data_IF_885266931218
#
_entry.id   IF_885266931218
#
_cell.length_a   1.000
_cell.length_b   1.000
_cell.length_c   1.000
_cell.angle_alpha   90.00
_cell.angle_beta   90.00
_cell.angle_gamma   90.00
#
_symmetry.space_group_name_H-M   'P 1'
#
loop_
_entity.id
_entity.type
_entity.pdbx_description
1 polymer ?
#
# COMPACT_ATOMS: atom_id res chain seq x y z
N UNK A 1 -38.69 30.94 45.19
CA UNK A 1 -37.48 30.37 45.95
C UNK A 1 -37.10 28.81 45.07
N UNK A 2 -37.00 28.38 44.47
CA UNK A 2 -36.57 27.00 43.89
C UNK A 2 -35.11 27.08 43.32
N UNK A 3 -33.87 26.81 44.16
CA UNK A 3 -32.62 26.77 43.54
C UNK A 3 -32.27 25.18 43.15
N UNK A 4 -32.63 24.29 41.93
CA UNK A 4 -32.53 23.12 42.03
C UNK A 4 -30.76 22.64 41.63
N UNK A 5 -29.97 22.87 42.77
CA UNK A 5 -28.92 22.12 42.38
C UNK A 5 -28.90 20.56 41.60
N UNK A 6 -28.54 20.41 40.27
CA UNK A 6 -28.36 19.27 39.66
C UNK A 6 -27.21 18.66 40.09
N UNK A 7 -26.67 18.40 41.23
CA UNK A 7 -25.58 16.93 41.95
C UNK A 7 -25.30 16.51 40.36
N UNK A 8 -24.08 16.26 39.85
CA UNK A 8 -23.29 15.89 39.03
C UNK A 8 -23.24 13.86 39.70
N UNK A 9 -23.51 13.27 38.79
CA UNK A 9 -23.42 11.72 39.53
C UNK A 9 -21.81 11.16 39.76
N UNK A 10 -21.48 10.93 41.10
CA UNK A 10 -19.90 10.83 40.69
C UNK A 10 -19.34 9.58 40.23
N UNK A 11 -20.28 8.65 39.45
CA UNK A 11 -19.47 8.22 38.84
C UNK A 11 -18.90 8.83 37.54
N UNK A 12 -19.47 9.64 37.04
CA UNK A 12 -19.00 10.21 36.34
C UNK A 12 -17.80 10.97 36.17
N UNK A 13 -17.69 11.71 37.28
CA UNK A 13 -16.28 12.33 37.74
C UNK A 13 -15.53 11.03 37.79
N UNK A 14 -15.21 10.07 38.27
CA UNK A 14 -14.75 8.44 38.48
C UNK A 14 -13.95 8.50 37.13
N UNK A 15 -14.85 8.49 36.16
CA UNK A 15 -14.63 7.87 35.11
C UNK A 15 -13.56 8.71 34.01
N UNK A 16 -13.67 10.06 34.24
CA UNK A 16 -13.34 11.25 33.80
C UNK A 16 -11.87 11.48 34.79
N UNK A 17 -11.72 11.21 35.76
CA UNK A 17 -10.32 11.23 36.27
C UNK A 17 -9.48 10.15 36.11
N UNK A 18 -10.15 9.00 35.86
CA UNK A 18 -9.29 7.81 35.15
C UNK A 18 -9.13 8.13 33.84
N UNK A 19 -9.88 8.18 32.79
CA UNK A 19 -9.64 9.02 31.56
C UNK A 19 -8.14 10.27 31.50
N UNK A 20 -8.08 11.01 32.54
CA UNK A 20 -7.32 11.85 32.31
C UNK A 20 -6.07 11.48 33.24
N UNK A 21 -5.61 10.37 34.08
CA UNK A 21 -4.77 9.61 34.47
C UNK A 21 -3.92 8.90 33.20
N UNK A 22 -4.81 8.49 32.71
CA UNK A 22 -4.29 7.52 31.13
C UNK A 22 -3.96 8.86 30.40
N UNK A 23 -4.48 9.70 29.87
CA UNK A 23 -3.64 10.90 29.03
C UNK A 23 -2.28 10.90 29.32
N UNK A 24 -2.09 11.67 31.32
CA UNK A 24 -1.14 12.26 31.61
C UNK A 24 0.20 10.96 31.68
N UNK A 25 -0.10 9.60 31.76
CA UNK A 25 0.89 8.82 31.68
C UNK A 25 1.41 8.83 29.83
N UNK A 26 0.34 7.97 28.89
CA UNK A 26 0.64 8.79 28.12
C UNK A 26 1.25 10.01 27.27
N UNK A 27 0.84 11.29 27.90
CA UNK A 27 1.92 12.16 27.57
C UNK A 27 3.15 12.32 27.96
N UNK A 28 3.65 11.80 29.01
CA UNK A 28 5.08 11.59 29.79
C UNK A 28 5.90 10.61 29.40
N UNK A 29 5.19 9.51 28.32
CA UNK A 29 5.54 8.73 27.88
C UNK A 29 6.18 9.04 26.61
N UNK A 30 5.20 9.51 26.00
CA UNK A 30 5.65 10.94 24.62
C UNK A 30 6.93 11.46 24.50
N UNK A 31 6.63 12.39 25.61
CA UNK A 31 7.70 13.17 25.95
C UNK A 31 9.24 12.58 26.34
N UNK A 32 9.00 11.61 26.67
CA UNK A 32 10.62 10.55 27.00
C UNK A 32 10.90 10.24 25.79
N UNK A 33 9.67 10.00 24.94
CA UNK A 33 10.26 9.59 23.85
C UNK A 33 10.94 10.37 22.56
N UNK A 34 10.51 12.00 22.75
CA UNK A 34 11.02 13.02 22.38
C UNK A 34 12.06 13.65 22.77
N UNK A 35 12.47 13.33 23.69
CA UNK A 35 13.57 13.69 24.83
C UNK A 35 14.84 12.74 23.93
N UNK A 36 14.26 11.54 23.89
CA UNK A 36 15.58 10.10 23.45
C UNK A 36 15.72 10.71 22.18
N UNK A 37 14.74 11.39 21.04
CA UNK A 37 14.55 11.53 19.58
C UNK A 37 15.84 12.90 19.78
N UNK A 38 15.73 13.78 20.43
CA UNK A 38 16.69 14.91 20.84
C UNK A 38 17.76 14.59 21.21
N UNK A 39 18.43 13.85 22.55
CA UNK A 39 19.49 13.43 22.31
C UNK A 39 20.41 12.77 21.65
N UNK A 40 19.76 11.57 20.59
CA UNK A 40 20.36 11.25 19.31
C UNK A 40 20.52 12.24 18.28
N UNK A 41 19.83 13.35 17.70
CA UNK A 41 20.18 14.00 16.88
C UNK A 41 21.22 15.07 17.64
N UNK A 42 21.22 15.25 18.54
CA UNK A 42 22.65 15.94 19.24
C UNK A 42 23.81 15.27 19.55
N UNK A 43 24.04 14.07 19.59
CA UNK A 43 25.26 12.79 19.23
C UNK A 43 25.51 13.28 17.84
N UNK A 44 24.37 13.36 16.46
CA UNK A 44 25.16 13.29 15.28
C UNK A 44 25.47 14.90 14.71
N UNK A 45 25.28 16.19 15.86
CA UNK A 45 25.76 17.30 15.08
C UNK A 45 27.11 17.78 16.31
N UNK A 46 27.89 17.45 16.83
CA UNK A 46 28.90 16.78 17.25
C UNK A 46 30.13 16.26 16.75
N UNK A 47 29.68 15.89 15.37
CA UNK A 47 31.06 15.49 14.57
C UNK A 47 30.72 16.81 13.39
N UNK A 48 31.43 17.61 13.18
CA UNK A 48 31.76 18.19 12.02
C UNK A 48 31.89 20.11 12.73
N UNK A 49 33.02 20.31 13.30
CA UNK A 49 33.51 21.49 12.85
C UNK A 49 34.78 21.79 12.17
N UNK A 50 35.31 21.72 11.09
CA UNK A 50 35.86 22.89 10.53
C UNK A 50 35.89 23.26 9.26
N UNK A 51 35.92 24.29 8.66
CA UNK A 51 35.74 25.06 7.58
C UNK A 51 34.37 25.15 6.51
N UNK A 52 34.59 26.52 6.11
CA UNK A 52 33.66 27.62 5.92
C UNK A 52 32.97 27.72 4.66
N UNK A 53 31.91 27.97 4.19
CA UNK A 53 31.35 29.35 3.25
C UNK A 53 31.06 29.00 2.07
N UNK A 54 30.21 28.30 1.49
CA UNK A 54 29.34 29.07 0.19
C UNK A 54 28.59 28.15 -0.31
N UNK A 55 27.04 28.25 -0.58
CA UNK A 55 26.14 27.82 -1.62
C UNK A 55 25.82 26.35 -1.29
N UNK A 56 25.14 25.97 -0.12
CA UNK A 56 24.43 24.95 -0.09
C UNK A 56 23.50 24.91 -0.71
N UNK A 57 23.32 24.17 -2.01
CA UNK A 57 22.06 23.49 -2.62
C UNK A 57 21.43 22.48 -1.56
N UNK A 58 20.51 22.96 -0.96
CA UNK A 58 19.59 21.88 0.17
C UNK A 58 18.91 20.70 -0.42
N UNK A 59 19.51 19.82 -0.31
CA UNK A 59 18.81 18.60 0.13
C UNK A 59 18.51 17.54 -0.64
N UNK A 60 19.43 17.48 -1.77
CA UNK A 60 19.73 15.67 -2.28
C UNK A 60 20.23 14.53 -1.53
N UNK A 61 19.06 14.79 -0.06
CA UNK A 61 19.70 14.06 0.62
C UNK A 61 18.94 12.65 1.37
N UNK A 62 17.49 12.50 0.81
CA UNK A 62 16.62 11.74 0.84
C UNK A 62 16.51 10.71 -0.16
N UNK A 63 17.86 10.38 -0.88
CA UNK A 63 17.54 9.27 -2.02
C UNK A 63 18.73 8.02 -1.88
N UNK A 64 18.99 8.25 -0.75
CA UNK A 64 19.67 7.09 -0.10
C UNK A 64 19.40 6.88 1.09
N UNK A 65 18.12 5.92 1.13
CA UNK A 65 18.41 4.72 1.11
C UNK A 65 17.42 3.44 0.74
N UNK A 66 16.83 3.33 -0.84
CA UNK A 66 16.23 2.60 -1.41
C UNK A 66 16.64 1.50 -2.04
N UNK A 67 18.01 1.32 -1.68
CA UNK A 67 18.86 0.59 -1.77
C UNK A 67 18.73 -1.21 -1.43
N UNK A 68 18.39 -1.06 0.19
CA UNK A 68 17.62 -2.47 0.74
C UNK A 68 16.20 -2.66 0.83
N UNK A 69 15.81 -1.43 0.04
CA UNK A 69 14.06 -2.27 0.40
C UNK A 69 13.88 -3.53 -0.53
N UNK A 70 13.34 -4.61 0.03
CA UNK A 70 12.47 -5.74 -0.42
C UNK A 70 11.40 -5.60 -1.05
N UNK A 71 11.03 -5.25 -2.26
CA UNK A 71 9.80 -4.89 -3.26
C UNK A 71 9.34 -6.55 -3.27
N UNK A 72 7.72 -6.50 -3.26
CA UNK A 72 6.84 -7.79 -3.13
C UNK A 72 6.36 -6.85 -4.78
N UNK A 73 6.05 -8.06 -5.53
CA UNK A 73 5.37 -7.91 -6.57
C UNK A 73 4.01 -8.82 -6.18
N UNK A 74 2.88 -8.04 -6.45
CA UNK A 74 1.62 -8.71 -6.30
C UNK A 74 1.09 -8.67 -7.57
N UNK A 75 -0.26 -9.34 -8.03
CA UNK A 75 -0.84 -8.99 -8.94
C UNK A 75 -2.35 -8.53 -8.56
N UNK A 76 -2.96 -7.65 -9.05
CA UNK A 76 -4.54 -7.52 -8.58
C UNK A 76 -5.34 -6.85 -10.03
N UNK A 77 -6.37 -6.44 -9.55
CA UNK A 77 -7.18 -5.54 -10.00
C UNK A 77 -7.43 -4.31 -9.20
N UNK A 78 -7.47 -3.24 -9.78
CA UNK A 78 -7.52 -2.15 -8.86
C UNK A 78 -9.19 -1.34 -9.28
N UNK A 79 -9.89 -1.29 -8.68
CA UNK A 79 -11.26 -1.35 -8.14
C UNK A 79 -11.18 0.70 -8.13
N UNK A 80 -10.55 1.24 -7.34
CA UNK A 80 -10.68 2.77 -7.21
C UNK A 80 -9.14 3.43 -6.65
N UNK A 81 -8.73 4.40 -7.58
CA UNK A 81 -7.91 5.63 -6.70
C UNK A 81 -8.59 6.16 -6.17
N UNK A 82 -8.03 7.07 -4.75
CA UNK A 82 -9.12 8.12 -4.25
C UNK A 82 -7.75 9.03 -3.36
N UNK A 83 -7.90 10.58 -3.19
CA UNK A 83 -7.08 11.18 -2.57
C UNK A 83 -7.39 11.58 -0.97
N UNK A 84 -7.43 11.20 0.08
CA UNK A 84 -7.54 11.52 1.43
C UNK A 84 -6.37 12.34 2.21
N UNK A 85 -6.42 13.78 2.64
CA UNK A 85 -5.69 14.03 3.40
C UNK A 85 -4.43 14.36 2.46
N UNK A 86 -4.46 15.28 1.20
CA UNK A 86 -3.20 14.93 0.86
C UNK A 86 -2.34 13.48 -0.19
N UNK A 87 -2.98 12.86 0.68
CA UNK A 87 -1.94 11.30 0.34
C UNK A 87 -3.30 10.32 -0.87
N UNK A 88 -2.46 9.57 -1.35
CA UNK A 88 -3.34 8.64 -2.69
C UNK A 88 -3.63 7.46 -1.93
N UNK A 89 -4.70 7.04 -2.56
CA UNK A 89 -4.89 5.69 -1.77
C UNK A 89 -5.18 4.58 -3.18
N UNK A 90 -5.04 3.70 -3.30
CA UNK A 90 -4.88 2.73 -4.11
C UNK A 90 -6.45 1.75 -3.26
N UNK A 91 -6.96 1.12 -3.91
CA UNK A 91 -8.30 0.01 -3.18
C UNK A 91 -7.88 -1.06 -4.46
N UNK A 92 -7.47 -2.34 -3.93
CA UNK A 92 -6.24 -3.35 -4.77
C UNK A 92 -7.38 -4.86 -4.49
N UNK A 93 -7.64 -5.58 -5.05
CA UNK A 93 -7.87 -6.56 -5.24
C UNK A 93 -7.15 -7.97 -5.79
N UNK A 94 -6.39 -8.69 -4.76
CA UNK A 94 -5.25 -9.37 -4.98
C UNK A 94 -5.64 -10.70 -5.90
N UNK A 95 -5.12 -10.60 -6.86
CA UNK A 95 -5.30 -12.18 -7.58
C UNK A 95 -4.02 -12.77 -7.87
N UNK A 96 -3.96 -14.33 -7.94
CA UNK A 96 -3.49 -15.12 -8.71
C UNK A 96 -3.43 -15.34 -9.97
N UNK A 97 -1.99 -14.66 -10.80
CA UNK A 97 -2.31 -14.98 -12.09
C UNK A 97 -0.99 -15.65 -12.78
N UNK A 98 -1.06 -17.16 -13.41
CA UNK A 98 -0.47 -17.89 -14.01
C UNK A 98 -0.65 -18.00 -15.65
N UNK A 99 0.56 -18.53 -16.15
CA UNK A 99 0.68 -18.50 -17.72
C UNK A 99 1.36 -19.31 -18.63
N UNK A 100 0.91 -20.34 -19.38
CA UNK A 100 1.50 -21.51 -20.03
C UNK A 100 1.23 -22.75 -19.44
N UNK A 101 1.71 -23.40 -19.10
CA UNK A 101 1.95 -24.93 -18.92
C UNK A 101 1.51 -24.49 -16.79
N UNK A 102 1.99 -23.63 -16.21
CA UNK A 102 1.80 -23.60 -14.93
C UNK A 102 -0.03 -23.05 -15.12
N UNK A 103 -0.50 -22.35 -15.94
CA UNK A 103 -1.87 -22.30 -16.02
C UNK A 103 -2.73 -23.56 -16.02
N UNK A 104 -2.40 -24.03 -16.72
CA UNK A 104 -3.66 -25.21 -17.01
C UNK A 104 -3.14 -26.53 -16.01
N UNK A 105 -2.34 -26.07 -15.22
CA UNK A 105 -1.41 -27.06 -13.96
C UNK A 105 -2.58 -26.55 -12.94
N UNK A 106 -2.60 -24.95 -12.65
CA UNK A 106 -3.43 -24.30 -11.96
C UNK A 106 -4.73 -24.75 -11.70
N UNK A 107 -4.82 -24.25 -13.35
CA UNK A 107 -6.86 -24.87 -13.53
C UNK A 107 -6.90 -26.28 -13.18
N UNK A 108 -6.52 -27.12 -13.64
CA UNK A 108 -6.09 -28.85 -13.34
C UNK A 108 -6.57 -29.07 -11.66
N UNK A 109 -5.72 -28.24 -10.97
CA UNK A 109 -5.68 -28.65 -9.56
C UNK A 109 -6.77 -27.31 -8.79
N UNK A 110 -7.40 -26.72 -9.42
CA UNK A 110 -8.81 -26.51 -8.82
C UNK A 110 -10.21 -26.71 -9.67
N UNK A 111 -9.86 -27.58 -10.85
CA UNK A 111 -10.96 -28.05 -11.61
C UNK A 111 -11.68 -27.05 -12.45
N UNK A 112 -11.20 -26.19 -12.64
CA UNK A 112 -11.54 -25.31 -13.66
C UNK A 112 -10.88 -25.16 -15.11
N UNK A 113 -9.74 -26.43 -15.51
CA UNK A 113 -8.90 -26.75 -16.59
C UNK A 113 -10.20 -27.53 -17.58
N UNK A 114 -10.47 -27.07 -19.16
CA UNK A 114 -11.02 -27.86 -19.65
C UNK A 114 -10.25 -29.31 -20.23
N UNK A 115 -10.96 -30.36 -20.52
CA UNK A 115 -10.50 -31.54 -21.00
C UNK A 115 -11.20 -32.26 -21.96
N UNK A 116 -10.51 -33.06 -23.13
CA UNK A 116 -10.52 -33.96 -23.73
C UNK A 116 -10.55 -35.37 -23.88
N UNK A 117 -10.58 -36.04 -24.55
CA UNK A 117 -10.38 -37.71 -24.27
C UNK A 117 -9.52 -37.91 -25.35
N UNK A 118 -8.36 -38.10 -25.61
CA UNK A 118 -7.34 -38.72 -26.83
C UNK A 118 -7.62 -39.49 -27.78
N UNK A 119 -7.34 -39.93 -28.84
CA UNK A 119 -7.59 -41.43 -29.29
C UNK A 119 -7.26 -42.89 -28.48
N UNK A 120 -6.26 -42.41 -27.55
CA UNK A 120 -5.78 -43.69 -26.55
C UNK A 120 -6.27 -43.56 -25.65
N UNK A 121 -7.94 -42.83 -25.22
CA UNK A 121 -8.37 -42.68 -24.10
C UNK A 121 -8.19 -41.74 -22.57
N UNK A 122 -6.60 -41.19 -23.42
CA UNK A 122 -6.49 -40.16 -22.03
C UNK A 122 -7.20 -39.01 -21.66
N UNK A 123 -7.21 -38.07 -20.88
CA UNK A 123 -7.61 -36.68 -20.78
C UNK A 123 -6.27 -35.89 -21.07
N UNK A 124 -6.56 -35.13 -21.74
CA UNK A 124 -5.68 -34.03 -21.96
C UNK A 124 -5.97 -32.90 -21.59
N UNK A 125 -5.49 -31.99 -20.99
CA UNK A 125 -6.31 -30.66 -20.12
C UNK A 125 -5.95 -29.30 -20.88
N UNK A 126 -6.51 -28.33 -20.88
CA UNK A 126 -5.93 -26.86 -21.51
C UNK A 126 -6.58 -25.86 -20.95
N UNK A 127 -6.63 -24.77 -21.95
CA UNK A 127 -7.05 -23.67 -21.74
C UNK A 127 -6.70 -22.55 -22.83
N UNK A 128 -7.93 -21.79 -23.13
CA UNK A 128 -7.91 -21.12 -24.56
C UNK A 128 -7.31 -20.42 -24.60
N UNK A 129 -7.15 -19.61 -23.84
CA UNK A 129 -6.81 -17.95 -23.23
C UNK A 129 -4.78 -18.10 -22.91
N UNK A 130 -4.40 -19.30 -22.99
CA UNK A 130 -2.93 -19.34 -22.32
C UNK A 130 -2.77 -18.84 -20.93
N UNK A 131 -3.99 -18.51 -20.63
CA UNK A 131 -3.05 -18.02 -18.99
C UNK A 131 -4.42 -18.04 -17.96
N UNK A 132 -4.84 -18.31 -16.98
CA UNK A 132 -5.54 -18.76 -15.60
C UNK A 132 -5.33 -17.60 -14.30
N UNK A 133 -6.45 -17.12 -14.07
CA UNK A 133 -6.59 -15.86 -13.01
C UNK A 133 -7.46 -16.61 -12.05
N UNK A 134 -6.79 -16.75 -10.78
CA UNK A 134 -7.89 -16.76 -9.89
C UNK A 134 -8.12 -15.98 -8.29
N UNK A 135 -8.75 -16.03 -7.73
CA UNK A 135 -8.85 -14.66 -6.86
C UNK A 135 -9.45 -15.76 -5.87
N UNK A 136 -8.54 -16.23 -4.70
CA UNK A 136 -9.23 -17.14 -3.35
C UNK A 136 -9.55 -16.31 -2.33
N UNK A 137 -9.20 -15.15 -2.25
CA UNK A 137 -9.69 -14.41 -1.14
C UNK A 137 -9.93 -13.03 -1.57
N UNK A 138 -11.25 -12.55 -2.30
CA UNK A 138 -11.76 -11.40 -2.76
C UNK A 138 -12.02 -10.45 -1.43
N UNK A 139 -10.49 -10.01 -1.05
CA UNK A 139 -10.80 -8.90 -0.09
C UNK A 139 -10.19 -7.68 -0.25
N UNK A 140 -10.89 -6.35 -0.61
CA UNK A 140 -9.73 -5.34 -1.04
C UNK A 140 -8.89 -4.72 0.01
N UNK A 141 -7.59 -4.06 -0.41
CA UNK A 141 -6.60 -4.03 0.13
C UNK A 141 -6.80 -2.66 -0.09
N UNK A 142 -6.57 -1.21 0.88
CA UNK A 142 -6.34 0.20 0.81
C UNK A 142 -4.64 0.53 0.57
N UNK A 143 -4.53 0.78 -0.52
CA UNK A 143 -2.74 0.96 -0.24
C UNK A 143 -2.13 2.36 -0.69
N UNK A 144 -1.47 2.47 0.06
CA UNK A 144 -1.00 3.98 -0.03
C UNK A 144 -0.11 4.45 -1.49
N UNK A 145 -0.26 5.10 -2.14
CA UNK A 145 0.94 5.20 -3.78
C UNK A 145 1.33 6.30 -3.12
N UNK A 146 2.88 6.05 -3.58
CA UNK A 146 3.94 6.73 -3.06
C UNK A 146 4.01 7.90 -4.13
N UNK A 147 4.83 9.25 -3.90
CA UNK A 147 4.02 10.18 -4.54
C UNK A 147 4.74 10.62 -5.89
N UNK A 148 6.11 9.41 -5.90
CA UNK A 148 6.85 9.42 -6.83
C UNK A 148 7.00 7.60 -7.37
N UNK A 149 5.70 7.30 -7.13
CA UNK A 149 5.56 5.54 -7.93
C UNK A 149 5.40 6.06 -9.77
N UNK A 150 5.82 5.03 -10.55
CA UNK A 150 5.80 4.37 -11.44
C UNK A 150 4.68 4.21 -11.98
N UNK A 151 3.96 4.63 -12.66
CA UNK A 151 2.43 4.27 -13.50
C UNK A 151 3.28 4.08 -14.92
N UNK A 152 2.46 2.58 -15.31
CA UNK A 152 2.86 2.02 -16.73
C UNK A 152 1.63 1.61 -17.20
N UNK A 153 0.49 2.43 -17.65
CA UNK A 153 -0.59 1.74 -18.04
C UNK A 153 -1.18 2.42 -19.21
N UNK A 154 -1.69 1.43 -20.26
CA UNK A 154 -2.10 1.63 -21.70
C UNK A 154 -0.84 2.68 -22.10
N UNK A 155 -1.41 3.58 -22.48
CA UNK A 155 -0.18 4.88 -23.31
C UNK A 155 0.61 5.39 -22.04
N UNK A 156 0.31 5.52 -20.45
CA UNK A 156 0.55 6.28 -20.21
C UNK A 156 1.79 5.77 -19.71
N UNK A 157 3.09 6.50 -19.30
CA UNK A 157 4.22 5.88 -18.78
C UNK A 157 4.46 7.67 -17.71
N UNK A 158 4.62 7.65 -16.78
CA UNK A 158 4.41 8.62 -15.81
C UNK A 158 4.72 8.70 -14.01
N UNK A 159 4.88 9.71 -13.65
CA UNK A 159 5.02 9.70 -12.08
C UNK A 159 3.55 10.08 -11.46
N UNK A 160 3.16 9.55 -10.07
CA UNK A 160 1.59 9.26 -10.17
C UNK A 160 1.31 10.82 -9.34
N UNK A 161 2.36 11.79 -8.68
CA UNK A 161 2.45 13.31 -8.38
C UNK A 161 2.18 13.93 -10.40
N UNK A 162 2.46 13.75 -11.34
CA UNK A 162 2.07 14.32 -12.49
C UNK A 162 0.70 13.66 -12.97
N UNK A 163 0.33 12.47 -12.40
CA UNK A 163 -0.64 11.95 -13.27
C UNK A 163 -2.13 11.98 -12.49
N UNK A 164 -3.22 12.38 -13.57
CA UNK A 164 -4.15 12.65 -12.99
C UNK A 164 -4.80 11.55 -12.52
N UNK A 165 -5.49 11.77 -11.34
CA UNK A 165 -6.12 10.22 -10.48
C UNK A 165 -7.77 10.33 -11.48
N UNK A 166 -8.17 11.01 -11.93
CA UNK A 166 -9.35 10.75 -12.61
C UNK A 166 -8.94 10.27 -14.28
N UNK A 167 -7.54 9.82 -14.71
CA UNK A 167 -7.06 9.30 -15.68
C UNK A 167 -7.13 7.91 -15.49
N UNK A 168 -6.17 7.62 -13.80
CA UNK A 168 -5.98 6.26 -13.21
C UNK A 168 -7.43 5.90 -13.68
N UNK A 169 -8.22 6.43 -12.66
CA UNK A 169 -9.84 5.62 -12.16
C UNK A 169 -10.52 5.81 -13.83
N UNK A 170 -10.18 5.94 -15.17
CA UNK A 170 -10.65 6.08 -16.32
C UNK A 170 -10.13 4.86 -16.90
N UNK A 171 -8.99 4.38 -16.53
CA UNK A 171 -8.18 3.18 -17.04
C UNK A 171 -8.85 2.20 -16.27
N UNK A 172 -9.08 1.92 -14.77
CA UNK A 172 -9.13 0.71 -13.98
C UNK A 172 -10.75 0.41 -14.59
N UNK A 173 -11.36 1.21 -15.31
CA UNK A 173 -12.48 0.75 -15.83
C UNK A 173 -13.03 -0.32 -16.71
N UNK A 174 -12.04 -0.56 -17.36
CA UNK A 174 -11.61 -1.36 -18.11
C UNK A 174 -11.31 -2.90 -18.00
N UNK A 175 -11.20 -3.09 -16.22
CA UNK A 175 -11.03 -3.60 -15.31
C UNK A 175 -9.23 -4.20 -15.55
N UNK A 176 -8.20 -3.96 -16.24
CA UNK A 176 -7.20 -4.69 -16.35
C UNK A 176 -6.64 -5.15 -15.09
N UNK A 177 -5.88 -6.20 -15.74
CA UNK A 177 -4.99 -6.69 -14.71
C UNK A 177 -3.64 -5.49 -14.54
N UNK A 178 -3.12 -5.49 -12.82
CA UNK A 178 -2.23 -4.43 -12.73
C UNK A 178 -0.83 -5.10 -11.88
N UNK A 179 0.62 -5.41 -11.73
CA UNK A 179 1.21 -5.90 -11.18
C UNK A 179 1.78 -4.69 -10.47
N UNK A 180 1.51 -4.53 -9.13
CA UNK A 180 2.40 -3.38 -7.86
C UNK A 180 3.09 -4.15 -7.68
N UNK A 181 4.48 -3.04 -7.80
CA UNK A 181 5.69 -3.46 -6.80
C UNK A 181 5.45 -2.53 -5.25
N UNK A 182 5.47 -3.21 -4.27
CA UNK A 182 4.94 -2.57 -3.43
C UNK A 182 6.24 -3.23 -2.12
N UNK A 183 6.14 -2.43 -0.58
CA UNK A 183 7.06 -2.30 0.45
C UNK A 183 6.09 -1.81 1.64
N UNK A 184 5.97 -2.91 2.39
CA UNK A 184 4.89 -2.29 3.90
C UNK A 184 3.67 -1.63 3.18
N UNK A 185 3.07 -1.88 2.23
CA UNK A 185 1.62 -1.90 1.83
C UNK A 185 1.97 -0.37 1.44
N UNK A 186 3.00 0.40 0.95
CA UNK A 186 3.07 1.51 0.27
C UNK A 186 3.40 1.16 -1.22
N UNK A 187 2.99 1.31 -2.59
CA UNK A 187 2.99 1.45 -4.03
C UNK A 187 4.34 2.27 -4.13
N UNK A 188 4.82 1.88 -5.24
CA UNK A 188 6.37 2.12 -5.69
C UNK A 188 6.12 1.99 -7.16
N UNK A 189 5.12 1.09 -7.90
CA UNK A 189 5.23 1.31 -9.50
C UNK A 189 3.81 0.15 -9.92
N UNK A 190 2.99 0.62 -10.52
CA UNK A 190 1.80 0.12 -11.61
C UNK A 190 2.20 -0.30 -12.17
N UNK A 191 1.93 -1.16 -12.59
CA UNK A 191 2.25 -1.54 -14.17
C UNK A 191 1.00 -2.58 -14.60
N UNK A 192 0.38 -2.59 -15.80
CA UNK A 192 -0.57 -3.02 -16.24
C UNK A 192 0.02 -4.17 -17.06
N UNK A 193 -0.74 -5.62 -16.52
CA UNK A 193 -0.23 -6.40 -17.28
C UNK A 193 -1.21 -7.23 -18.50
N UNK A 194 -0.40 -7.16 -19.91
CA UNK A 194 -0.90 -7.61 -20.69
C UNK A 194 -0.72 -8.88 -20.89
N UNK A 195 -2.35 -9.29 -21.52
CA UNK A 195 -2.80 -10.87 -21.91
C UNK A 195 -2.12 -11.19 -22.61
N UNK A 196 -1.73 -12.47 -22.99
CA UNK A 196 -0.90 -13.29 -24.03
C UNK A 196 -2.01 -13.37 -25.04
#
# INVERSE_FOLDING_TARGET
MNNTHRKIPENIITENQSMVKKLMITNDSLKQELNKIKSNITTVDAVKEDHQLKDTNIGLSAIKDKSNLKFEKQYCYINKVHKRNGVVFIEADFIEFFKGKKAVQKAKEYGDAEFDINKSGDTLYFLYNNYYIKNKNPKLRILELDDRARVKANKINQISKDFSIKALNQIILDRPIFILKMNNSIVYEIIEQKLP
#
